data_IF_165618731222
#
_entry.id   IF_165618731222
#
_cell.length_a   1.000
_cell.length_b   1.000
_cell.length_c   1.000
_cell.angle_alpha   90.00
_cell.angle_beta   90.00
_cell.angle_gamma   90.00
#
_symmetry.space_group_name_H-M   'P 1'
#
loop_
_entity.id
_entity.type
_entity.pdbx_description
1 polymer ?
#
# COMPACT_ATOMS: atom_id res chain seq x y z
N UNK A 1 11.25 4.69 14.63
CA UNK A 1 10.87 4.28 13.22
C UNK A 1 12.01 5.24 12.52
N UNK A 2 13.35 5.12 12.48
CA UNK A 2 14.26 6.41 11.85
C UNK A 2 14.01 7.08 10.65
N UNK A 3 13.97 5.80 9.81
CA UNK A 3 13.55 6.06 7.81
C UNK A 3 12.37 6.76 7.83
N UNK A 4 11.22 6.97 8.56
CA UNK A 4 9.97 7.34 8.16
C UNK A 4 10.19 9.08 8.33
N UNK A 5 10.95 9.05 9.48
CA UNK A 5 11.80 10.48 9.91
C UNK A 5 12.67 11.59 8.77
N UNK A 6 13.16 10.56 8.28
CA UNK A 6 14.25 11.03 7.32
C UNK A 6 12.99 11.20 5.92
N UNK A 7 12.50 11.18 5.74
CA UNK A 7 11.42 11.00 4.09
C UNK A 7 11.08 12.36 4.39
N UNK A 8 10.57 12.86 5.39
CA UNK A 8 9.68 14.17 5.63
C UNK A 8 10.21 15.21 6.93
N UNK A 9 10.86 16.17 7.11
CA UNK A 9 11.25 16.81 7.91
C UNK A 9 10.02 17.21 8.61
N UNK A 10 9.59 17.34 10.29
CA UNK A 10 9.13 18.13 11.25
C UNK A 10 7.60 16.99 11.06
N UNK A 11 7.71 15.86 10.74
CA UNK A 11 7.17 14.97 11.40
C UNK A 11 6.93 14.39 12.59
N UNK A 12 5.74 14.39 13.23
CA UNK A 12 5.41 13.96 14.89
C UNK A 12 5.08 12.33 14.69
N UNK A 13 5.90 11.55 15.60
CA UNK A 13 5.35 9.38 15.96
C UNK A 13 4.57 10.01 17.55
N UNK A 14 4.00 9.76 17.25
CA UNK A 14 2.85 9.80 18.57
C UNK A 14 2.53 8.18 18.89
N UNK A 15 2.71 7.90 20.31
CA UNK A 15 2.14 6.44 20.82
C UNK A 15 0.37 6.69 20.83
N UNK A 16 -0.08 5.84 20.52
CA UNK A 16 -1.76 6.01 20.73
C UNK A 16 -2.41 4.20 21.06
N UNK A 17 -2.66 4.11 22.22
CA UNK A 17 -3.30 3.50 22.83
C UNK A 17 -4.96 3.33 22.65
N UNK A 18 -4.82 2.75 21.36
CA UNK A 18 -6.74 2.42 21.59
C UNK A 18 -7.33 1.33 20.55
N UNK A 19 -7.09 0.20 20.75
CA UNK A 19 -7.84 -0.51 20.29
C UNK A 19 -7.60 -1.77 20.85
N UNK A 20 -8.37 -1.87 21.74
CA UNK A 20 -9.04 -3.29 22.52
C UNK A 20 -9.62 -3.73 21.40
N UNK A 21 -9.26 -4.46 20.74
CA UNK A 21 -10.02 -6.25 19.99
C UNK A 21 -10.51 -6.86 20.94
N UNK A 22 -11.10 -6.93 21.74
CA UNK A 22 -11.54 -7.87 22.66
C UNK A 22 -11.77 -9.22 22.17
N UNK A 23 -11.57 -9.56 21.23
CA UNK A 23 -11.61 -10.80 20.54
C UNK A 23 -10.08 -11.20 20.27
N UNK A 24 -9.30 -10.84 20.22
CA UNK A 24 -7.77 -11.68 20.24
C UNK A 24 -6.83 -10.99 21.41
N UNK A 25 -6.36 -12.28 22.44
CA UNK A 25 -5.79 -12.37 23.13
C UNK A 25 -4.63 -11.36 23.33
N UNK A 26 -4.63 -10.71 24.37
CA UNK A 26 -3.50 -9.89 24.26
C UNK A 26 -3.48 -8.28 23.33
N UNK A 27 -4.38 -8.31 22.96
CA UNK A 27 -4.42 -7.06 22.16
C UNK A 27 -4.53 -5.67 22.83
N UNK A 28 -4.47 -5.75 24.23
CA UNK A 28 -3.81 -4.44 24.93
C UNK A 28 -2.75 -4.25 24.93
N UNK A 29 -1.60 -5.46 25.16
CA UNK A 29 -0.43 -4.98 24.33
C UNK A 29 0.06 -4.78 22.91
N UNK A 30 -1.17 -4.28 22.17
CA UNK A 30 -0.87 -3.87 20.53
C UNK A 30 -0.60 -2.39 21.10
N UNK A 31 0.93 -1.93 20.55
CA UNK A 31 1.55 -0.59 20.99
C UNK A 31 0.39 0.14 19.48
N UNK A 32 -0.15 0.92 19.08
CA UNK A 32 0.20 1.48 18.34
C UNK A 32 0.93 3.01 17.53
N UNK A 33 1.12 3.10 16.58
CA UNK A 33 1.91 4.65 16.55
C UNK A 33 1.14 5.64 15.42
N UNK A 34 1.19 6.17 15.85
CA UNK A 34 0.07 7.39 14.57
C UNK A 34 1.64 8.41 14.14
N UNK A 35 0.58 9.24 13.30
CA UNK A 35 1.69 9.98 12.29
C UNK A 35 0.79 11.50 12.41
N UNK A 36 1.69 12.66 12.50
CA UNK A 36 1.20 13.55 12.86
C UNK A 36 2.08 14.83 12.05
N UNK A 37 1.66 15.93 11.30
CA UNK A 37 2.28 17.13 10.90
C UNK A 37 1.20 18.54 10.21
N UNK A 38 1.25 19.25 11.13
CA UNK A 38 0.76 20.56 10.62
C UNK A 38 -0.35 20.10 10.38
N UNK A 39 -1.48 19.57 11.44
CA UNK A 39 -2.75 19.54 11.52
C UNK A 39 -3.27 18.01 11.14
N UNK A 40 -2.14 17.56 10.00
CA UNK A 40 -2.67 16.02 9.47
C UNK A 40 -2.42 15.36 10.65
N UNK A 41 -3.21 14.25 10.28
CA UNK A 41 -3.39 13.18 11.19
C UNK A 41 -3.69 11.91 10.38
N UNK A 42 -2.61 10.38 10.93
CA UNK A 42 -3.43 9.51 10.17
C UNK A 42 -3.08 8.96 8.99
N UNK A 43 -3.65 8.65 8.40
CA UNK A 43 -3.81 8.61 6.97
C UNK A 43 -3.48 9.60 6.06
N UNK A 44 -3.93 11.22 6.26
CA UNK A 44 -3.67 11.65 5.29
C UNK A 44 -2.24 12.20 5.58
N UNK A 45 -1.72 11.93 6.91
CA UNK A 45 -0.71 12.32 6.97
C UNK A 45 0.91 12.00 6.75
N UNK A 46 0.03 10.56 6.87
CA UNK A 46 1.12 9.45 6.30
C UNK A 46 1.18 9.21 4.81
N UNK A 47 -0.01 9.68 3.90
CA UNK A 47 -0.29 9.81 2.51
C UNK A 47 0.90 11.39 2.40
N UNK A 48 0.76 12.12 2.58
CA UNK A 48 1.33 13.29 2.82
C UNK A 48 2.94 13.33 2.66
N UNK A 49 3.40 12.22 3.42
CA UNK A 49 4.58 11.80 4.05
C UNK A 49 5.46 10.94 2.60
N UNK A 50 4.79 9.71 2.40
CA UNK A 50 4.94 8.93 1.44
C UNK A 50 5.14 9.23 -0.15
N UNK A 51 3.92 10.30 -0.51
CA UNK A 51 3.93 10.98 -1.98
C UNK A 51 4.86 11.91 -1.89
N UNK A 52 5.43 12.53 -0.77
CA UNK A 52 6.64 13.42 -0.82
C UNK A 52 7.85 12.90 -0.94
N UNK A 53 8.10 11.43 -0.52
CA UNK A 53 8.85 10.87 -0.73
C UNK A 53 9.67 10.74 -1.81
N UNK A 54 7.79 10.20 -3.08
CA UNK A 54 8.10 9.63 -4.15
C UNK A 54 8.97 10.75 -5.02
N UNK A 55 8.13 11.93 -4.60
CA UNK A 55 8.74 13.08 -5.06
C UNK A 55 9.98 13.76 -5.48
N UNK A 56 10.28 13.60 -4.09
CA UNK A 56 11.68 14.09 -3.57
C UNK A 56 12.85 12.98 -4.43
N UNK A 57 12.51 11.71 -4.50
CA UNK A 57 13.43 10.49 -5.56
C UNK A 57 13.33 10.33 -7.00
N UNK A 58 12.24 11.36 -7.44
CA UNK A 58 11.48 11.44 -8.41
C UNK A 58 11.62 10.42 -9.18
N UNK A 59 10.57 9.38 -8.48
CA UNK A 59 10.47 8.21 -8.58
C UNK A 59 8.82 8.72 -9.65
N UNK A 60 8.79 7.86 -10.89
CA UNK A 60 8.01 8.13 -12.02
C UNK A 60 6.55 7.74 -11.63
N UNK A 61 5.62 8.29 -11.52
CA UNK A 61 3.98 7.57 -11.47
C UNK A 61 3.50 7.80 -12.62
N UNK A 62 2.82 6.91 -12.78
CA UNK A 62 1.86 6.79 -13.93
C UNK A 62 0.25 6.32 -13.17
N UNK A 63 -0.37 7.56 -13.48
CA UNK A 63 -1.64 7.70 -12.88
C UNK A 63 -2.69 6.98 -14.17
N UNK A 64 -3.74 6.81 -13.96
CA UNK A 64 -4.59 6.43 -14.88
C UNK A 64 -3.88 4.92 -15.85
N UNK A 65 -3.10 3.82 -15.27
CA UNK A 65 -2.73 3.08 -15.82
C UNK A 65 -2.43 1.61 -14.78
N UNK A 66 -3.82 1.38 -15.33
CA UNK A 66 -4.41 -0.12 -14.69
C UNK A 66 -3.68 -1.47 -14.80
N UNK A 67 -2.82 -2.17 -14.30
CA UNK A 67 -2.01 -3.28 -14.91
C UNK A 67 -3.19 -4.24 -14.62
N UNK A 68 -3.05 -5.19 -15.91
CA UNK A 68 -4.11 -6.21 -16.73
C UNK A 68 -2.96 -7.35 -16.66
N UNK A 69 -1.97 -7.85 -16.74
CA UNK A 69 -0.68 -9.16 -16.81
C UNK A 69 0.39 -8.58 -16.33
N UNK A 70 1.04 -9.92 -15.75
CA UNK A 70 2.02 -9.83 -15.58
C UNK A 70 2.83 -10.93 -16.64
N UNK A 71 4.04 -10.18 -16.83
CA UNK A 71 5.05 -11.26 -17.82
C UNK A 71 5.90 -12.20 -17.22
N UNK A 72 6.11 -13.29 -17.37
CA UNK A 72 6.80 -13.89 -16.92
C UNK A 72 7.34 -15.03 -18.11
N UNK A 73 8.83 -14.62 -17.61
CA UNK A 73 10.03 -15.11 -18.30
C UNK A 73 10.53 -16.74 -17.49
N UNK A 74 10.88 -17.71 -17.75
CA UNK A 74 11.43 -18.83 -16.66
C UNK A 74 11.09 -18.98 -15.65
N UNK A 75 9.64 -18.48 -15.48
CA UNK A 75 9.30 -19.08 -13.86
C UNK A 75 9.22 -17.58 -13.28
N UNK A 76 9.80 -16.37 -13.75
CA UNK A 76 10.26 -15.36 -12.96
C UNK A 76 9.25 -13.96 -13.39
N UNK A 77 8.88 -13.35 -12.89
CA UNK A 77 8.45 -12.11 -13.09
C UNK A 77 9.41 -10.98 -13.60
N UNK A 78 9.07 -11.08 -14.58
CA UNK A 78 10.25 -9.76 -15.74
C UNK A 78 9.35 -8.90 -16.03
N UNK A 79 8.48 -8.04 -15.35
CA UNK A 79 7.80 -6.94 -15.62
C UNK A 79 6.24 -7.29 -16.18
N UNK A 80 5.10 -6.07 -16.72
CA UNK A 80 3.67 -5.89 -16.28
C UNK A 80 3.53 -5.54 -17.92
N UNK A 81 1.92 -6.01 -18.43
CA UNK A 81 1.21 -5.23 -19.45
C UNK A 81 0.56 -4.41 -18.91
N UNK A 82 0.25 -3.14 -18.65
CA UNK A 82 -0.69 -1.87 -18.07
C UNK A 82 -1.14 -1.69 -19.53
N UNK A 83 -2.57 -0.75 -19.06
CA UNK A 83 -3.45 -0.04 -20.33
C UNK A 83 -2.84 1.45 -20.20
N UNK A 84 -2.54 2.11 -20.83
CA UNK A 84 -1.96 3.78 -20.53
C UNK A 84 -2.29 4.43 -21.59
N UNK A 85 -3.27 5.18 -21.46
CA UNK A 85 -4.78 5.80 -22.15
C UNK A 85 -4.97 5.21 -23.69
N UNK A 86 -6.03 4.04 -22.95
CA UNK A 86 -6.26 2.89 -24.43
C UNK A 86 -5.35 2.36 -24.27
N UNK A 87 -3.96 2.28 -24.71
CA UNK A 87 -2.92 1.65 -25.19
C UNK A 87 -2.53 0.69 -24.20
N UNK A 88 -1.92 -0.51 -24.92
CA UNK A 88 -1.16 -1.75 -24.11
C UNK A 88 0.48 -0.78 -23.77
N UNK A 89 0.67 -0.78 -22.78
CA UNK A 89 2.45 -0.43 -22.46
C UNK A 89 3.12 -1.71 -21.64
N UNK A 90 4.03 -1.68 -22.63
CA UNK A 90 4.94 -2.85 -21.79
C UNK A 90 6.07 -2.43 -20.81
N UNK A 91 5.79 -2.43 -19.42
CA UNK A 91 7.21 -1.90 -18.55
C UNK A 91 8.17 -3.42 -17.83
N UNK A 92 9.30 -3.22 -18.52
CA UNK A 92 10.27 -4.38 -17.77
C UNK A 92 10.18 -4.10 -16.27
N UNK A 93 10.56 -4.85 -15.13
CA UNK A 93 11.46 -4.54 -14.28
C UNK A 93 12.74 -5.32 -14.37
N UNK A 94 13.65 -4.16 -13.48
CA UNK A 94 14.97 -4.68 -13.97
C UNK A 94 15.27 -5.42 -12.49
N UNK A 95 14.39 -5.58 -11.16
CA UNK A 95 14.76 -6.28 -10.05
C UNK A 95 13.72 -7.20 -9.93
N UNK A 96 12.27 -6.36 -9.90
CA UNK A 96 11.48 -7.01 -9.00
C UNK A 96 10.14 -6.23 -9.54
N UNK A 97 9.09 -6.77 -9.04
CA UNK A 97 7.76 -6.81 -9.49
C UNK A 97 7.08 -6.29 -7.94
N UNK A 98 6.29 -5.60 -7.22
CA UNK A 98 5.64 -5.05 -5.96
C UNK A 98 4.06 -4.88 -6.48
N UNK A 99 3.59 -6.00 -5.83
CA UNK A 99 1.97 -5.83 -6.00
C UNK A 99 1.41 -5.64 -4.88
N UNK A 100 0.70 -4.08 -4.70
CA UNK A 100 0.16 -3.18 -3.63
C UNK A 100 -1.03 -3.00 -3.92
N UNK A 101 -1.63 -3.78 -4.60
CA UNK A 101 -3.38 -3.51 -5.33
C UNK A 101 -4.49 -4.02 -4.05
N UNK A 102 -4.47 -4.28 -3.13
CA UNK A 102 -5.05 -4.53 -1.80
C UNK A 102 -5.57 -5.47 -1.91
N UNK A 103 -6.54 -5.82 -1.37
CA UNK A 103 -7.41 -7.28 -1.37
C UNK A 103 -8.64 -7.45 -2.22
N UNK A 104 -9.49 -8.65 -1.89
CA UNK A 104 -10.61 -8.36 -2.55
C UNK A 104 -11.83 -8.26 -1.46
N UNK A 105 -12.08 -7.70 -0.72
CA UNK A 105 -12.95 -7.45 0.09
C UNK A 105 -14.31 -6.53 -0.10
N UNK A 106 -14.26 -6.15 -1.49
CA UNK A 106 -14.94 -6.02 -2.45
C UNK A 106 -15.78 -6.47 -3.49
N UNK A 107 -15.30 -7.62 -3.82
CA UNK A 107 -15.49 -8.46 -4.74
C UNK A 107 -16.25 -9.91 -4.41
N UNK A 108 -17.49 -9.75 -4.10
CA UNK A 108 -18.77 -10.47 -3.75
C UNK A 108 -18.71 -12.31 -3.92
N UNK A 109 -18.20 -12.11 -5.58
CA UNK A 109 -17.55 -13.50 -6.07
C UNK A 109 -16.52 -14.35 -5.57
N UNK A 110 -15.02 -13.56 -5.37
CA UNK A 110 -14.25 -14.08 -4.36
C UNK A 110 -14.35 -14.24 -3.13
N UNK A 111 -15.16 -13.37 -2.33
CA UNK A 111 -15.76 -13.43 -1.20
C UNK A 111 -16.07 -14.79 -1.25
N UNK A 112 -17.14 -15.50 -1.49
CA UNK A 112 -18.55 -16.53 -1.50
C UNK A 112 -17.26 -17.94 -1.91
N UNK A 113 -16.28 -17.44 -2.74
CA UNK A 113 -15.44 -18.36 -3.28
C UNK A 113 -14.33 -19.01 -2.09
N UNK A 114 -13.01 -17.73 -1.73
CA UNK A 114 -12.32 -17.78 -0.74
C UNK A 114 -12.33 -18.08 0.83
N UNK A 115 -13.87 -17.25 1.41
CA UNK A 115 -14.23 -16.95 2.49
C UNK A 115 -15.25 -17.98 2.86
N UNK A 116 -15.81 -19.18 2.05
CA UNK A 116 -16.24 -19.99 2.52
C UNK A 116 -18.01 -20.06 2.65
N UNK A 117 -18.25 -18.31 2.79
CA UNK A 117 -19.56 -17.51 3.02
C UNK A 117 -19.51 -16.96 4.17
N UNK A 118 -18.50 -17.68 5.10
CA UNK A 118 -17.89 -16.10 6.59
C UNK A 118 -18.21 -15.07 5.88
N UNK A 119 -18.87 -14.49 6.65
CA UNK A 119 -18.80 -12.54 6.70
C UNK A 119 -17.85 -12.07 7.29
N UNK A 120 -16.93 -11.44 6.97
CA UNK A 120 -15.84 -10.44 7.63
C UNK A 120 -16.40 -9.40 7.75
#
# INVERSE_FOLDING_TARGET
MPWLLSLCPGIETYLYRRARYTMLPNSDTIEKFGVRRDGMRSGPCLWHILSTGVSNRKIQVMFETPVKQLILDKGSVVGVIAEHKGSPKTIRAKKAVILTCGGFENNQEMLANYTQGKDI
#
